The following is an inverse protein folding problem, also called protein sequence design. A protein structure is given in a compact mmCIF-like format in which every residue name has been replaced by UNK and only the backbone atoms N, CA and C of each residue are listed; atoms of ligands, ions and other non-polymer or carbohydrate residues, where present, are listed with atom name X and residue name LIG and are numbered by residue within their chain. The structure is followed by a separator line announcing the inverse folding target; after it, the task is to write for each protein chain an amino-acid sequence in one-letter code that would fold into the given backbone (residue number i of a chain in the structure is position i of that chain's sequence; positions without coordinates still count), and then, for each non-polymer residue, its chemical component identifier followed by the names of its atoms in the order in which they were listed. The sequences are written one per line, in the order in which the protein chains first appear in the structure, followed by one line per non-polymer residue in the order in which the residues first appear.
data_IF_719387966844
#
_entry.id   IF_719387966844
#
_cell.length_a   1.000
_cell.length_b   1.000
_cell.length_c   1.000
_cell.angle_alpha   90.00
_cell.angle_beta   90.00
_cell.angle_gamma   90.00
#
_symmetry.space_group_name_H-M   'P 1'
#
loop_
_entity.id
_entity.type
_entity.pdbx_description
1 polymer ?
#
# COMPACT_ATOMS: atom_id res chain seq x y z
N UNK A 1 5.33 -7.36 1.13
CA UNK A 1 4.95 -8.41 1.86
C UNK A 1 4.21 -9.60 0.58
N UNK A 2 3.90 -10.75 0.64
CA UNK A 2 3.06 -11.15 -0.48
C UNK A 2 2.21 -12.22 0.29
N UNK A 3 0.95 -12.68 0.46
CA UNK A 3 -0.12 -13.24 1.37
C UNK A 3 -0.22 -14.58 0.12
N UNK A 4 -0.46 -15.86 0.42
CA UNK A 4 -1.42 -16.79 -0.50
C UNK A 4 -2.59 -17.08 -0.30
N UNK A 5 -3.24 -16.11 0.40
CA UNK A 5 -4.87 -15.99 0.00
C UNK A 5 -5.47 -14.20 0.03
N UNK A 6 -6.69 -14.21 -0.04
CA UNK A 6 -6.96 -12.96 -0.26
C UNK A 6 -7.53 -12.53 1.29
N UNK A 7 -8.03 -11.81 1.85
CA UNK A 7 -8.14 -11.14 2.73
C UNK A 7 -10.38 -12.07 3.08
N UNK A 8 -10.54 -12.18 2.05
CA UNK A 8 -12.12 -12.87 2.57
C UNK A 8 -11.64 -14.54 2.16
N UNK A 9 -10.70 -15.14 2.27
CA UNK A 9 -9.99 -16.20 2.37
C UNK A 9 -9.86 -17.47 1.67
N UNK A 10 -9.78 -17.10 0.07
CA UNK A 10 -9.61 -17.31 -1.27
C UNK A 10 -8.00 -17.46 -1.33
N UNK A 11 -7.82 -19.11 -1.53
CA UNK A 11 -6.32 -18.91 -2.10
C UNK A 11 -5.94 -18.28 -3.66
N UNK A 12 -4.75 -18.01 -3.36
CA UNK A 12 -4.17 -17.40 -4.35
C UNK A 12 -2.76 -17.29 -4.81
N UNK A 13 -2.33 -17.47 -5.93
CA UNK A 13 -0.79 -17.23 -6.33
C UNK A 13 -0.07 -16.20 -5.56
N UNK A 14 1.06 -16.66 -5.48
CA UNK A 14 2.59 -15.63 -5.29
C UNK A 14 2.59 -15.18 -6.34
N UNK A 15 2.05 -14.14 -6.83
CA UNK A 15 2.10 -13.68 -8.23
C UNK A 15 3.64 -13.21 -8.55
N UNK A 16 3.74 -11.75 -7.32
CA UNK A 16 4.92 -11.60 -7.24
C UNK A 16 6.31 -12.03 -7.21
N UNK A 17 6.44 -13.44 -6.06
CA UNK A 17 7.50 -14.70 -6.40
C UNK A 17 7.25 -14.71 -7.92
N UNK A 18 6.50 -15.32 -8.21
CA UNK A 18 6.94 -15.96 -9.77
C UNK A 18 7.40 -15.27 -10.57
N UNK A 19 6.95 -13.84 -10.77
CA UNK A 19 7.64 -13.53 -11.59
C UNK A 19 9.20 -12.50 -11.40
N UNK A 20 9.78 -12.56 -9.83
CA UNK A 20 10.73 -12.05 -9.73
C UNK A 20 12.27 -11.62 -10.27
N UNK A 21 12.08 -12.46 -10.30
CA UNK A 21 13.25 -12.73 -11.99
C UNK A 21 13.45 -10.93 -12.79
N UNK A 22 11.87 -10.86 -13.11
CA UNK A 22 11.20 -8.97 -13.85
C UNK A 22 12.16 -8.19 -13.19
N UNK A 23 12.17 -8.18 -11.92
CA UNK A 23 12.52 -6.98 -11.00
C UNK A 23 13.98 -7.30 -10.43
N UNK A 24 14.63 -8.11 -11.24
CA UNK A 24 16.13 -7.93 -10.96
C UNK A 24 16.85 -6.17 -10.97
N UNK A 25 16.40 -5.76 -11.54
CA UNK A 25 17.02 -3.99 -11.53
C UNK A 25 16.55 -3.54 -10.37
N UNK A 26 15.88 -3.83 -9.29
CA UNK A 26 15.76 -3.56 -8.08
C UNK A 26 16.00 -4.47 -6.75
N UNK A 27 16.47 -5.37 -7.04
CA UNK A 27 16.90 -6.68 -6.39
C UNK A 27 17.68 -6.37 -5.06
N UNK A 28 18.71 -5.22 -5.61
CA UNK A 28 19.44 -5.17 -4.00
C UNK A 28 18.76 -3.92 -3.05
N UNK A 29 17.44 -3.33 -3.60
CA UNK A 29 16.66 -2.48 -2.49
C UNK A 29 15.49 -3.23 -1.93
N UNK A 30 15.44 -4.35 -2.59
CA UNK A 30 13.81 -5.04 -2.66
C UNK A 30 14.03 -6.13 -1.18
N UNK A 31 13.15 -5.93 -0.26
CA UNK A 31 13.05 -7.16 0.59
C UNK A 31 11.73 -7.52 0.70
N UNK A 32 11.73 -8.63 0.40
CA UNK A 32 9.97 -9.39 -0.03
C UNK A 32 9.92 -10.21 1.55
N UNK A 33 8.77 -10.51 1.62
CA UNK A 33 8.31 -11.73 2.94
C UNK A 33 6.78 -12.08 1.86
N UNK A 34 7.26 -13.45 2.26
CA UNK A 34 5.73 -14.12 2.47
C UNK A 34 5.04 -14.25 3.53
N UNK A 35 3.42 -14.73 3.56
CA UNK A 35 2.43 -14.23 4.80
C UNK A 35 1.78 -15.39 4.53
N UNK A 36 1.53 -16.96 4.88
CA UNK A 36 0.47 -17.44 4.98
C UNK A 36 -0.73 -16.93 5.98
N UNK A 37 -2.14 -16.43 5.14
CA UNK A 37 -3.00 -16.35 5.16
C UNK A 37 -4.04 -17.33 5.84
N UNK A 38 -5.09 -17.49 6.81
CA UNK A 38 -5.66 -18.07 7.73
C UNK A 38 -6.72 -19.16 6.91
N UNK A 39 -7.09 -18.88 5.77
CA UNK A 39 -8.07 -19.51 4.73
C UNK A 39 -9.25 -19.50 5.43
N UNK A 40 -9.87 -18.89 6.36
CA UNK A 40 -10.95 -18.86 6.67
C UNK A 40 -11.99 -18.48 5.87
N UNK A 41 -12.96 -18.56 5.20
CA UNK A 41 -14.08 -17.59 4.57
C UNK A 41 -14.97 -17.59 5.63
N UNK A 42 -15.74 -16.21 5.12
CA UNK A 42 -17.03 -15.57 5.46
C UNK A 42 -16.55 -15.02 7.54
N UNK A 43 -15.54 -14.86 7.33
CA UNK A 43 -15.18 -14.10 8.77
C UNK A 43 -14.85 -12.55 7.92
N UNK A 44 -14.90 -11.67 9.11
CA UNK A 44 -14.60 -10.06 8.96
C UNK A 44 -13.20 -10.17 8.17
N UNK A 45 -13.38 -9.61 6.74
CA UNK A 45 -11.85 -9.69 6.15
C UNK A 45 -10.44 -8.91 6.80
N UNK A 46 -11.16 -7.56 7.63
CA UNK A 46 -10.44 -6.79 8.36
C UNK A 46 -9.12 -7.69 9.40
N UNK A 47 -9.61 -8.78 9.76
CA UNK A 47 -8.67 -9.61 10.41
C UNK A 47 -7.35 -10.11 9.69
N UNK A 48 -7.60 -10.61 8.65
CA UNK A 48 -6.51 -10.66 7.92
C UNK A 48 -5.53 -9.64 7.63
N UNK A 49 -6.29 -8.41 7.08
CA UNK A 49 -5.53 -7.17 7.05
C UNK A 49 -4.68 -6.82 8.08
N UNK A 50 -4.87 -6.94 9.18
CA UNK A 50 -4.72 -6.93 10.63
C UNK A 50 -3.41 -7.25 10.72
N UNK A 51 -3.25 -9.17 10.30
CA UNK A 51 -2.27 -9.74 10.45
C UNK A 51 -0.96 -9.47 9.30
N UNK A 52 -1.67 -9.14 8.35
CA UNK A 52 -0.98 -8.42 7.23
C UNK A 52 0.08 -7.20 7.41
N UNK A 53 -0.58 -6.64 7.99
CA UNK A 53 -0.12 -4.89 9.13
C UNK A 53 1.07 -5.38 10.14
N UNK A 54 0.82 -6.83 10.95
CA UNK A 54 2.01 -7.04 11.98
C UNK A 54 2.81 -7.71 11.43
N UNK A 55 2.77 -8.31 10.16
CA UNK A 55 3.60 -8.79 9.05
C UNK A 55 4.76 -7.90 8.33
N UNK A 56 4.16 -6.56 7.71
CA UNK A 56 4.98 -5.56 7.50
C UNK A 56 5.63 -4.72 8.23
N UNK A 57 5.18 -4.85 9.61
CA UNK A 57 5.95 -3.73 10.17
C UNK A 57 7.30 -4.56 10.96
N UNK A 58 7.16 -6.25 11.02
CA UNK A 58 8.44 -7.05 11.49
C UNK A 58 9.16 -6.98 9.66
N UNK A 59 8.44 -6.73 8.65
CA UNK A 59 9.27 -7.14 7.52
C UNK A 59 10.04 -5.31 7.28
N UNK A 60 10.08 -4.27 7.76
CA UNK A 60 10.20 -2.96 7.60
C UNK A 60 11.40 -2.99 8.41
N UNK A 61 11.50 -3.67 9.64
CA UNK A 61 12.34 -3.45 10.68
C UNK A 61 13.64 -4.85 9.71
N UNK A 62 13.24 -5.96 9.08
CA UNK A 62 14.35 -6.68 8.28
C UNK A 62 14.75 -6.16 7.03
N UNK A 63 14.10 -4.85 6.98
CA UNK A 63 14.57 -4.09 5.62
C UNK A 63 15.86 -2.89 5.78
N UNK A 64 15.76 -2.61 7.44
CA UNK A 64 17.09 -2.06 7.88
C UNK A 64 16.71 -1.01 8.22
N UNK A 65 15.48 -0.42 8.11
CA UNK A 65 15.01 0.72 8.79
C UNK A 65 15.03 1.56 10.13
N UNK A 66 15.76 3.01 10.17
CA UNK A 66 16.11 3.43 11.24
C UNK A 66 15.38 4.74 11.90
N UNK A 67 15.71 5.16 12.90
CA UNK A 67 15.01 6.37 13.42
C UNK A 67 15.43 7.48 12.06
N UNK A 68 14.10 8.61 12.28
CA UNK A 68 14.42 9.51 10.89
C UNK A 68 13.98 9.12 10.06
N UNK A 69 14.70 8.06 9.31
CA UNK A 69 14.49 7.39 7.90
C UNK A 69 12.78 8.13 7.78
N UNK A 70 12.20 8.14 6.27
CA UNK A 70 11.53 8.39 6.02
C UNK A 70 10.71 7.22 5.43
N UNK A 71 9.75 6.56 5.88
CA UNK A 71 8.71 6.06 5.57
C UNK A 71 7.24 5.82 4.86
N UNK A 72 7.34 5.70 3.60
CA UNK A 72 6.14 5.78 2.47
C UNK A 72 5.62 4.46 2.69
N UNK A 73 4.00 4.79 3.18
CA UNK A 73 3.18 4.04 3.32
C UNK A 73 1.83 4.01 2.03
N UNK A 74 2.18 3.44 1.46
CA UNK A 74 1.00 2.98 -0.05
C UNK A 74 1.03 2.07 -0.09
N UNK A 75 -0.51 1.69 -1.09
CA UNK A 75 -0.43 0.86 -1.89
C UNK A 75 0.01 0.74 -3.22
N UNK A 76 0.03 -0.11 -3.66
CA UNK A 76 1.13 -0.54 -5.29
C UNK A 76 0.20 0.65 -6.24
N UNK A 77 -1.36 1.03 -6.30
CA UNK A 77 -1.58 1.60 -7.53
C UNK A 77 -1.83 2.99 -6.32
N UNK A 78 -0.94 3.69 -6.02
CA UNK A 78 -1.05 4.72 -5.51
C UNK A 78 0.62 5.26 -5.30
N UNK A 79 0.55 5.83 -6.39
CA UNK A 79 1.96 6.33 -6.79
C UNK A 79 2.34 8.04 -6.78
N UNK A 80 3.40 8.14 -5.31
CA UNK A 80 3.66 9.37 -5.47
C UNK A 80 4.89 10.15 -6.43
N UNK A 81 4.29 11.49 -6.64
CA UNK A 81 4.84 12.20 -7.80
C UNK A 81 6.72 12.67 -7.78
N UNK A 82 7.48 12.59 -8.75
CA UNK A 82 9.16 12.76 -8.58
C UNK A 82 9.38 14.15 -7.95
N UNK A 83 8.22 15.30 -8.25
CA UNK A 83 8.43 15.95 -7.80
C UNK A 83 8.38 16.24 -6.01
N UNK A 84 7.17 15.33 -5.99
CA UNK A 84 6.84 14.77 -3.98
C UNK A 84 8.11 14.58 -3.61
N UNK A 85 8.31 13.57 -4.41
CA UNK A 85 9.58 12.60 -3.59
C UNK A 85 10.69 13.53 -3.36
N UNK A 86 10.92 14.25 -4.43
CA UNK A 86 12.17 15.65 -4.45
C UNK A 86 12.03 16.43 -3.29
N UNK A 87 10.84 16.98 -2.65
CA UNK A 87 10.37 17.67 -1.83
C UNK A 87 10.65 17.08 -0.20
N UNK A 88 10.21 15.59 -0.44
CA UNK A 88 10.55 15.14 0.76
C UNK A 88 12.13 14.47 1.06
N UNK A 89 12.85 14.78 0.07
CA UNK A 89 14.55 15.12 0.19
C UNK A 89 15.14 16.04 0.70
N UNK A 90 14.63 17.00 0.06
CA UNK A 90 15.50 18.18 -0.02
C UNK A 90 15.12 19.22 1.11
N UNK A 91 13.50 19.24 1.80
CA UNK A 91 13.19 19.57 3.06
C UNK A 91 13.26 19.41 3.88
N UNK A 92 13.95 19.67 5.14
CA UNK A 92 13.65 19.46 6.73
C UNK A 92 12.56 19.98 7.17
N UNK A 93 12.68 19.05 8.41
CA UNK A 93 11.08 19.69 9.80
C UNK A 93 9.92 18.91 8.69
N UNK A 94 10.22 18.05 7.69
CA UNK A 94 8.85 17.54 7.18
C UNK A 94 7.92 16.95 8.51
N UNK A 95 6.48 16.91 8.38
CA UNK A 95 5.94 16.99 9.77
C UNK A 95 5.83 15.31 9.87
N UNK A 96 5.86 14.73 11.23
CA UNK A 96 5.72 13.62 11.58
C UNK A 96 5.53 12.57 11.08
N UNK A 97 3.96 12.75 10.27
CA UNK A 97 3.06 12.29 9.72
C UNK A 97 2.76 13.09 8.77
N UNK A 98 2.62 12.74 7.27
CA UNK A 98 2.10 14.15 6.38
C UNK A 98 1.48 12.83 5.47
N UNK A 99 -0.36 13.32 5.42
CA UNK A 99 -0.96 12.85 4.36
C UNK A 99 -0.28 13.14 2.75
N UNK A 100 -0.16 12.21 1.18
CA UNK A 100 -0.29 12.53 0.16
C UNK A 100 -1.74 12.87 -0.54
N UNK A 101 -2.06 13.78 -0.93
CA UNK A 101 -3.07 14.26 -1.63
C UNK A 101 -2.63 13.72 -3.52
N UNK A 102 -3.46 12.34 -3.54
CA UNK A 102 -3.01 12.01 -4.68
C UNK A 102 -4.43 12.08 -5.67
N UNK A 103 -4.42 12.67 -7.04
CA UNK A 103 -5.37 12.63 -8.10
C UNK A 103 -5.91 11.24 -8.49
N UNK A 104 -7.39 10.87 -7.98
CA UNK A 104 -7.79 9.82 -7.92
C UNK A 104 -8.38 9.39 -9.13
N UNK A 105 -8.20 8.20 -9.96
CA UNK A 105 -8.41 7.79 -11.28
C UNK A 105 -9.65 6.56 -11.04
N UNK A 106 -10.22 6.43 -11.49
CA UNK A 106 -10.93 4.90 -12.01
C UNK A 106 -11.34 4.09 -13.68
N UNK A 107 -10.57 2.90 -13.77
CA UNK A 107 -10.45 2.30 -14.73
C UNK A 107 -8.73 2.54 -15.23
N UNK A 108 -8.49 3.82 -15.47
CA UNK A 108 -7.47 4.02 -16.41
C UNK A 108 -7.16 5.38 -15.83
N UNK A 109 -5.74 6.41 -16.23
CA UNK A 109 -5.30 7.36 -15.99
C UNK A 109 -6.13 8.88 -16.88
N UNK A 110 -7.09 7.87 -17.75
CA UNK A 110 -7.94 8.89 -18.32
C UNK A 110 -9.38 9.40 -17.36
N UNK A 111 -9.70 8.70 -16.76
CA UNK A 111 -11.06 8.58 -16.31
C UNK A 111 -10.83 9.36 -14.80
N UNK A 112 -10.15 11.04 -14.49
CA UNK A 112 -10.26 11.49 -12.92
C UNK A 112 -11.65 11.54 -12.26
N UNK A 113 -11.49 10.61 -11.28
CA UNK A 113 -12.85 10.98 -10.23
C UNK A 113 -13.18 12.44 -9.81
N UNK A 114 -11.68 12.43 -8.77
CA UNK A 114 -11.45 13.46 -7.46
C UNK A 114 -9.95 13.55 -7.18
N UNK A 115 -10.02 14.56 -6.34
CA UNK A 115 -8.29 14.86 -5.96
C UNK A 115 -9.17 14.42 -4.47
N UNK A 116 -9.52 13.30 -3.97
CA UNK A 116 -9.35 13.19 -2.66
C UNK A 116 -9.09 11.96 -2.18
N UNK A 117 -8.44 11.13 -2.95
CA UNK A 117 -7.33 10.12 -2.35
C UNK A 117 -6.02 10.48 -1.79
N UNK A 118 -6.01 10.13 -0.22
CA UNK A 118 -5.17 11.02 1.10
C UNK A 118 -4.91 9.66 1.98
N UNK A 119 -4.91 8.40 1.64
CA UNK A 119 -4.43 7.36 2.58
C UNK A 119 -3.34 7.14 2.70
N UNK A 120 -2.31 7.33 1.38
CA UNK A 120 -0.71 7.43 1.27
C UNK A 120 -0.47 8.15 2.34
N UNK A 121 0.88 8.00 2.99
CA UNK A 121 1.50 8.74 3.96
C UNK A 121 2.72 8.65 4.32
N UNK A 122 3.55 9.27 4.45
CA UNK A 122 4.93 9.77 4.95
C UNK A 122 5.18 9.91 6.38
N UNK A 123 5.23 8.85 6.79
CA UNK A 123 6.12 8.69 8.61
C UNK A 123 7.36 9.26 8.80
N UNK A 124 7.81 9.92 9.52
CA UNK A 124 9.23 9.74 10.19
C UNK A 124 9.38 8.73 10.93
N UNK A 125 10.30 7.71 10.51
CA UNK A 125 10.01 6.33 11.35
C UNK A 125 10.54 6.41 12.84
N UNK A 126 9.83 6.21 14.04
CA UNK A 126 10.31 6.40 15.14
C UNK A 126 10.52 5.16 15.87
N UNK A 127 11.57 4.06 16.59
CA UNK A 127 11.73 2.85 16.67
C UNK A 127 10.66 2.36 17.79
N UNK A 128 10.00 1.22 17.53
CA UNK A 128 8.85 1.22 19.05
C UNK A 128 7.42 1.75 19.02
N UNK A 129 7.21 2.71 18.20
CA UNK A 129 6.17 3.91 17.85
C UNK A 129 5.43 3.70 16.69
N UNK A 130 6.28 3.72 15.64
CA UNK A 130 5.77 3.87 13.91
C UNK A 130 5.40 2.40 13.86
N UNK A 131 4.21 2.40 13.21
CA UNK A 131 3.26 0.97 12.53
C UNK A 131 2.94 1.36 11.45
N UNK A 132 2.92 0.06 10.32
CA UNK A 132 2.45 0.41 9.38
C UNK A 132 0.41 0.81 9.63
N UNK A 133 0.24 1.82 8.46
CA UNK A 133 -1.18 2.15 8.57
C UNK A 133 -1.17 2.60 7.51
N UNK A 134 -2.62 2.47 7.17
CA UNK A 134 -3.22 2.92 5.86
C UNK A 134 -4.81 3.31 6.20
N UNK A 135 -4.94 4.77 6.68
CA UNK A 135 -5.95 5.01 7.45
C UNK A 135 -5.39 6.31 8.06
N UNK A 136 -6.55 7.12 8.22
CA UNK A 136 -6.07 8.93 9.08
C UNK A 136 -5.04 8.75 9.70
N UNK A 137 -3.89 9.33 10.38
CA UNK A 137 -2.77 9.43 11.28
C UNK A 137 -2.68 11.01 11.59
N UNK A 138 -2.74 12.01 10.75
CA UNK A 138 -2.91 13.22 11.27
C UNK A 138 -3.76 13.95 10.21
N UNK A 139 -3.58 15.34 10.72
CA UNK A 139 -4.50 16.66 9.63
C UNK A 139 -3.76 16.92 8.47
N UNK A 140 -2.35 16.94 8.70
CA UNK A 140 -1.29 17.90 7.86
C UNK A 140 -1.22 16.59 6.30
N UNK A 141 -1.67 17.45 5.55
CA UNK A 141 -1.80 16.93 4.15
C UNK A 141 -1.03 17.84 3.18
N UNK A 142 0.14 16.78 2.12
CA UNK A 142 0.49 17.48 1.18
C UNK A 142 -0.63 17.77 -0.32
N UNK A 143 -0.77 18.75 -0.72
CA UNK A 143 -1.47 18.72 -1.88
C UNK A 143 -0.87 18.30 -3.17
N UNK A 144 -1.42 17.53 -4.48
CA UNK A 144 -0.90 17.24 -5.99
C UNK A 144 0.40 16.36 -5.34
N UNK A 145 0.06 15.58 -4.71
CA UNK A 145 1.34 14.30 -4.42
C UNK A 145 1.50 13.53 -5.33
N UNK A 146 0.71 13.19 -6.25
CA UNK A 146 0.78 11.91 -7.25
C UNK A 146 -0.76 11.77 -7.51
N UNK A 147 -0.82 10.39 -8.40
CA UNK A 147 -1.81 9.49 -8.94
C UNK A 147 -2.01 8.56 -7.69
N UNK A 148 -3.46 8.17 -8.01
CA UNK A 148 -4.04 6.66 -7.40
C UNK A 148 -4.93 6.21 -8.53
N UNK A 149 -4.76 4.97 -8.81
CA UNK A 149 -5.66 4.28 -9.91
C UNK A 149 -6.27 3.24 -9.22
N UNK A 150 -7.02 3.93 -9.15
CA UNK A 150 -8.20 2.85 -8.35
C UNK A 150 -9.22 1.99 -9.41
N UNK A 151 -8.49 0.13 -9.14
CA UNK A 151 -9.05 -0.67 -10.28
C UNK A 151 -8.76 -0.10 -11.65
N UNK A 152 -7.36 0.02 -11.85
CA UNK A 152 -6.29 0.09 -13.20
C UNK A 152 -6.17 -1.32 -13.45
N UNK A 153 -6.90 -2.06 -14.24
CA UNK A 153 -6.68 -3.59 -14.39
C UNK A 153 -7.22 -3.86 -16.17
N UNK A 154 -6.67 -4.60 -17.10
CA UNK A 154 -6.86 -4.72 -18.05
C UNK A 154 -8.15 -5.40 -18.27
N UNK A 155 -8.60 -6.25 -17.62
CA UNK A 155 -9.55 -7.32 -17.55
C UNK A 155 -10.70 -6.99 -17.09
N UNK A 156 -11.79 -7.20 -17.08
CA UNK A 156 -13.03 -6.84 -16.19
C UNK A 156 -13.03 -8.45 -14.92
N UNK A 157 -12.30 -9.34 -15.55
CA UNK A 157 -12.11 -10.53 -14.52
C UNK A 157 -11.63 -10.10 -12.91
N UNK A 158 -10.30 -8.72 -13.38
CA UNK A 158 -9.56 -8.48 -12.44
C UNK A 158 -10.20 -7.79 -11.42
N UNK A 159 -11.29 -6.58 -12.40
CA UNK A 159 -12.12 -5.96 -11.21
C UNK A 159 -13.04 -7.05 -10.36
N UNK A 160 -13.29 -8.01 -10.76
CA UNK A 160 -14.58 -8.74 -9.98
C UNK A 160 -13.34 -9.33 -8.91
N UNK A 161 -12.26 -9.96 -9.50
CA UNK A 161 -11.52 -10.20 -8.36
C UNK A 161 -11.36 -9.43 -7.23
N UNK A 162 -10.66 -8.07 -7.47
CA UNK A 162 -10.06 -7.21 -6.44
C UNK A 162 -11.36 -6.99 -5.95
N UNK A 163 -12.76 -7.22 -6.34
CA UNK A 163 -13.81 -6.53 -5.49
C UNK A 163 -14.18 -7.92 -4.37
N UNK A 164 -13.70 -9.02 -5.10
CA UNK A 164 -14.19 -10.01 -3.98
C UNK A 164 -13.37 -10.35 -3.46
N UNK A 165 -12.35 -9.81 -3.54
CA UNK A 165 -10.79 -10.30 -2.80
C UNK A 165 -10.53 -9.73 -1.50
N UNK A 166 -10.53 -8.30 -1.46
CA UNK A 166 -10.02 -6.59 -0.44
C UNK A 166 -11.19 -6.79 0.51
N UNK A 167 -10.46 -6.14 2.00
CA UNK A 167 -11.14 -6.37 2.81
C UNK A 167 -12.60 -5.46 2.99
N UNK A 168 -12.60 -4.48 2.18
CA UNK A 168 -14.20 -3.68 1.64
C UNK A 168 -15.27 -4.87 0.58
N UNK A 169 -15.20 -6.20 0.50
CA UNK A 169 -16.18 -7.16 -0.20
C UNK A 169 -17.32 -6.74 0.05
N UNK A 170 -17.72 -5.69 1.31
CA UNK A 170 -19.18 -5.99 1.83
C UNK A 170 -19.93 -4.82 0.95
N UNK A 171 -18.76 -4.37 -0.21
CA UNK A 171 -19.40 -3.41 -1.00
C UNK A 171 -20.17 -4.14 -2.49
N UNK A 172 -19.77 -5.30 -2.54
CA UNK A 172 -20.32 -6.12 -3.68
C UNK A 172 -21.73 -6.38 -3.39
N UNK A 173 -22.53 -6.21 -3.42
CA UNK A 173 -24.20 -6.82 -3.75
C UNK A 173 -24.33 -7.36 -4.95
#
# INVERSE_FOLDING_TARGET
LESNTTFTGLPKPLVFAAHRDEFKFIESRLTYGTVGGRFVKGQNPFYEEAYQRVALDQLLRIAGITDDDLLLMSDVDEIPSRHTINLLRWCDEVPKILHLRLKNYLYSFEFLVDNKSWRASVHRYETGKTRYAHYRQSDEILADAGWHCSFCFRRISEFIFKMKAYSHNDRVR
#
